data_IF_090399269046
#
_entry.id   IF_090399269046
#
_cell.length_a   1.000
_cell.length_b   1.000
_cell.length_c   1.000
_cell.angle_alpha   90.00
_cell.angle_beta   90.00
_cell.angle_gamma   90.00
#
_symmetry.space_group_name_H-M   'P 1'
#
loop_
_entity.id
_entity.type
_entity.pdbx_description
1 polymer ?
#
# COMPACT_ATOMS: atom_id res chain seq x y z
N UNK A 1 -7.90 22.96 -3.10
CA UNK A 1 -7.60 20.83 -3.55
C UNK A 1 -7.36 20.18 -2.37
N UNK A 2 -8.00 19.40 -2.02
CA UNK A 2 -8.10 18.90 -0.47
C UNK A 2 -6.27 17.89 -0.16
N UNK A 3 -5.64 18.00 0.48
CA UNK A 3 -4.70 17.38 0.81
C UNK A 3 -5.14 15.89 1.60
N UNK A 4 -4.35 15.00 1.60
CA UNK A 4 -5.28 13.64 2.53
C UNK A 4 -3.86 13.08 3.16
N UNK A 5 -2.26 13.61 2.92
CA UNK A 5 -1.62 12.96 3.48
C UNK A 5 -0.58 14.04 3.62
N UNK A 6 0.48 14.57 4.59
CA UNK A 6 1.71 15.44 4.55
C UNK A 6 2.07 14.76 5.48
N UNK A 7 3.62 14.53 4.63
CA UNK A 7 4.80 14.24 5.25
C UNK A 7 5.81 14.80 5.23
N UNK A 8 6.70 15.20 6.79
CA UNK A 8 7.23 16.18 6.97
C UNK A 8 9.24 15.81 7.61
N UNK A 9 9.93 15.97 7.21
CA UNK A 9 11.18 15.55 7.38
C UNK A 9 11.52 14.06 8.10
N UNK A 10 10.80 13.15 7.56
CA UNK A 10 10.41 11.66 7.53
C UNK A 10 12.00 11.18 7.65
N UNK A 11 12.35 10.39 8.85
CA UNK A 11 13.33 9.93 9.02
C UNK A 11 13.24 8.34 9.26
N UNK A 12 13.95 7.09 9.16
CA UNK A 12 14.28 6.08 9.29
C UNK A 12 15.34 5.40 9.04
N UNK A 13 15.98 4.56 10.36
CA UNK A 13 17.04 4.22 10.67
C UNK A 13 16.57 2.39 11.29
N UNK A 14 17.27 1.87 10.33
CA UNK A 14 17.56 0.51 11.21
C UNK A 14 19.01 -0.04 11.75
N UNK A 15 18.94 -0.69 12.58
CA UNK A 15 19.98 -0.81 13.50
C UNK A 15 20.28 -2.62 13.22
N UNK A 16 21.28 -3.20 12.38
CA UNK A 16 21.78 -4.48 12.48
C UNK A 16 22.17 -4.77 13.88
N UNK A 17 21.66 -5.23 14.67
CA UNK A 17 22.48 -6.34 15.97
C UNK A 17 22.68 -7.53 15.65
N UNK A 18 22.77 -8.28 14.64
CA UNK A 18 23.43 -9.37 14.09
C UNK A 18 24.57 -8.96 13.15
N UNK A 19 25.34 -7.69 12.75
CA UNK A 19 26.07 -7.15 12.47
C UNK A 19 27.12 -6.28 12.98
N UNK A 20 27.32 -6.50 14.27
CA UNK A 20 28.25 -5.36 15.14
C UNK A 20 27.60 -4.11 15.05
N UNK A 21 26.41 -4.28 15.20
CA UNK A 21 25.35 -2.87 15.72
C UNK A 21 25.60 -1.83 14.49
N UNK A 22 25.88 -2.57 12.78
CA UNK A 22 26.21 -1.39 11.81
C UNK A 22 24.16 -0.61 12.14
N UNK A 23 24.42 1.02 11.58
CA UNK A 23 23.39 1.51 11.48
C UNK A 23 23.18 1.89 10.05
N UNK A 24 21.79 1.78 9.85
CA UNK A 24 21.93 2.01 7.89
C UNK A 24 20.45 2.98 8.45
N UNK A 25 20.77 4.16 7.63
CA UNK A 25 19.72 5.30 7.53
C UNK A 25 19.44 5.75 5.96
N UNK A 26 18.05 4.69 6.25
CA UNK A 26 17.04 4.71 4.63
C UNK A 26 16.67 5.82 4.67
N UNK A 27 15.99 6.26 5.30
CA UNK A 27 14.97 7.60 5.00
C UNK A 27 15.67 8.38 5.58
N UNK A 28 15.58 9.63 4.86
CA UNK A 28 16.46 10.88 5.26
C UNK A 28 15.82 12.49 5.16
N UNK A 29 14.91 12.86 5.83
CA UNK A 29 14.10 14.12 5.94
C UNK A 29 13.69 14.09 4.69
N UNK A 30 12.67 13.11 4.38
CA UNK A 30 11.46 12.76 3.50
C UNK A 30 10.62 13.88 3.70
N UNK A 31 10.40 15.18 2.68
CA UNK A 31 8.47 15.80 2.95
C UNK A 31 8.19 15.73 1.85
N UNK A 32 6.87 15.62 1.49
CA UNK A 32 5.56 15.42 0.33
C UNK A 32 4.78 15.64 1.16
N UNK A 33 3.69 16.11 0.25
CA UNK A 33 2.08 16.10 0.36
C UNK A 33 1.28 15.45 -0.83
N UNK A 34 0.38 14.51 -0.62
CA UNK A 34 -0.40 13.92 -2.04
C UNK A 34 -1.68 14.70 -1.51
N UNK A 35 -2.20 14.75 -2.52
CA UNK A 35 -4.04 14.98 -2.70
C UNK A 35 -4.80 14.48 -3.33
N UNK A 36 -6.05 14.07 -3.09
CA UNK A 36 -7.51 13.70 -3.17
C UNK A 36 -7.71 13.40 -4.82
N UNK A 37 -7.13 12.60 -5.54
CA UNK A 37 -7.19 12.52 -6.85
C UNK A 37 -5.82 12.10 -7.54
N UNK A 38 -4.65 12.28 -6.61
CA UNK A 38 -3.72 12.26 -7.12
C UNK A 38 -2.86 11.17 -6.40
N UNK A 39 -1.93 10.64 -7.80
CA UNK A 39 -1.47 9.11 -7.65
C UNK A 39 0.45 9.41 -7.75
N UNK A 40 1.03 9.68 -6.53
CA UNK A 40 2.37 9.72 -6.51
C UNK A 40 3.28 8.47 -6.37
N UNK A 41 3.95 8.25 -7.65
CA UNK A 41 4.69 7.33 -7.77
C UNK A 41 6.35 7.65 -7.14
N UNK A 42 6.57 6.45 -6.40
CA UNK A 42 8.29 6.58 -6.10
C UNK A 42 8.89 5.80 -6.62
N UNK A 43 10.13 7.03 -7.56
CA UNK A 43 10.91 6.30 -8.13
C UNK A 43 12.12 6.46 -7.32
N UNK A 44 13.09 5.27 -8.38
CA UNK A 44 14.73 5.33 -7.77
C UNK A 44 14.95 3.99 -7.62
N UNK A 45 16.63 3.66 -7.49
CA UNK A 45 17.21 2.64 -8.09
C UNK A 45 16.51 1.27 -6.98
N UNK A 46 16.74 -0.08 -7.11
CA UNK A 46 16.66 -1.26 -5.83
C UNK A 46 17.57 -0.70 -4.80
N UNK A 47 16.72 -0.73 -3.14
CA UNK A 47 17.47 -0.36 -2.28
C UNK A 47 17.16 0.77 -2.13
N UNK A 48 16.70 1.53 -2.18
CA UNK A 48 16.45 3.38 -2.47
C UNK A 48 15.61 3.60 -1.22
N UNK A 49 14.70 2.74 -0.16
CA UNK A 49 14.15 2.71 0.69
C UNK A 49 12.81 2.73 0.21
N UNK A 50 11.87 2.55 -1.12
CA UNK A 50 10.64 2.70 -1.22
C UNK A 50 9.80 2.33 -0.55
N UNK A 51 9.58 0.51 -0.63
CA UNK A 51 9.03 0.07 -0.25
C UNK A 51 9.17 0.09 1.63
N UNK A 52 10.26 0.29 2.19
CA UNK A 52 10.62 0.80 3.33
C UNK A 52 9.78 2.44 4.08
N UNK A 53 9.49 3.31 3.01
CA UNK A 53 8.67 4.60 3.11
C UNK A 53 6.95 3.92 3.23
N UNK A 54 6.83 3.14 2.30
CA UNK A 54 5.54 2.55 2.41
C UNK A 54 4.99 2.06 3.84
N UNK A 55 5.91 1.22 3.81
CA UNK A 55 6.32 0.60 5.69
C UNK A 55 5.98 1.25 6.75
N UNK A 56 6.87 2.39 6.57
CA UNK A 56 6.22 3.53 7.50
C UNK A 56 5.49 3.85 7.14
N UNK A 57 4.93 4.65 6.19
CA UNK A 57 3.18 5.47 6.14
C UNK A 57 2.19 4.74 6.67
N UNK A 58 2.51 3.11 6.54
CA UNK A 58 1.45 2.51 6.74
C UNK A 58 1.62 2.11 8.38
N UNK A 59 2.70 2.19 8.90
CA UNK A 59 2.73 2.48 11.03
C UNK A 59 3.49 0.99 11.00
N UNK A 60 3.76 -0.20 9.89
CA UNK A 60 4.62 -1.23 10.21
C UNK A 60 5.95 -1.47 10.63
N UNK A 61 6.71 0.00 10.52
CA UNK A 61 7.86 0.43 10.48
C UNK A 61 7.71 2.00 11.72
N UNK A 62 8.41 1.94 12.51
CA UNK A 62 8.47 3.12 13.21
C UNK A 62 9.24 4.12 12.77
N UNK A 63 9.20 5.56 12.54
CA UNK A 63 9.93 6.45 12.41
C UNK A 63 10.85 6.86 13.24
N UNK A 64 11.71 7.08 12.67
CA UNK A 64 12.99 7.51 13.40
C UNK A 64 12.99 9.09 14.18
N UNK A 65 12.07 10.15 13.07
CA UNK A 65 12.03 11.18 13.62
C UNK A 65 10.82 11.53 12.17
N UNK A 66 10.66 13.29 12.42
CA UNK A 66 9.80 13.49 11.76
C UNK A 66 8.28 13.51 11.70
N UNK A 67 7.09 14.07 10.65
CA UNK A 67 5.97 13.94 11.16
C UNK A 67 5.14 12.96 9.69
N UNK A 68 3.84 12.84 10.11
CA UNK A 68 3.37 12.04 9.29
C UNK A 68 2.02 11.84 9.56
N UNK A 69 1.37 12.94 9.07
CA UNK A 69 0.09 13.00 9.01
C UNK A 69 -1.07 13.09 7.71
N UNK A 70 -2.20 12.17 8.08
CA UNK A 70 -3.02 11.62 7.79
C UNK A 70 -4.43 12.42 7.67
N UNK A 71 -5.67 12.51 7.04
CA UNK A 71 -6.62 13.40 7.15
C UNK A 71 -7.50 11.84 7.39
N UNK A 72 -8.38 11.79 8.52
CA UNK A 72 -8.63 11.02 9.03
C UNK A 72 -10.12 11.37 9.87
N UNK A 73 -11.44 11.07 9.17
CA UNK A 73 -13.03 11.75 9.55
C UNK A 73 -13.03 12.94 9.38
N UNK A 74 -12.23 13.65 8.84
CA UNK A 74 -12.15 15.26 8.57
C UNK A 74 -11.11 16.20 9.20
N UNK A 75 -10.22 14.95 10.31
CA UNK A 75 -9.37 15.79 11.19
C UNK A 75 -7.77 15.27 10.50
N UNK A 76 -6.81 16.26 10.92
CA UNK A 76 -5.44 15.65 10.98
C UNK A 76 -4.84 14.56 11.77
N UNK A 77 -4.73 13.44 11.86
CA UNK A 77 -4.22 12.56 12.75
C UNK A 77 -2.66 12.37 12.64
N UNK A 78 -1.64 12.35 13.61
CA UNK A 78 -0.11 12.05 13.28
C UNK A 78 0.00 10.70 13.50
N UNK A 79 0.89 10.42 12.68
CA UNK A 79 1.22 8.97 12.75
C UNK A 79 2.50 8.73 13.35
N UNK A 80 3.22 9.26 13.53
CA UNK A 80 4.64 9.19 14.24
C UNK A 80 4.07 9.36 15.68
N UNK A 81 4.83 8.28 16.65
CA UNK A 81 4.43 8.10 17.73
C UNK A 81 2.76 8.08 18.40
N UNK A 82 2.10 7.86 17.22
CA UNK A 82 0.79 7.66 17.68
C UNK A 82 0.64 6.53 18.72
N UNK A 83 -0.38 6.22 19.44
CA UNK A 83 -0.89 4.81 20.12
C UNK A 83 -1.35 4.01 19.43
N UNK A 84 -1.17 2.79 19.41
CA UNK A 84 -1.18 1.17 18.48
C UNK A 84 -2.77 1.52 17.87
N UNK A 85 -3.91 2.00 18.91
CA UNK A 85 -5.19 1.83 19.08
C UNK A 85 -5.35 2.90 17.52
N UNK A 86 -5.01 4.07 17.54
CA UNK A 86 -5.01 5.29 16.72
C UNK A 86 -4.38 4.81 15.08
N UNK A 87 -3.11 3.78 15.21
CA UNK A 87 -2.91 3.93 13.96
C UNK A 87 -3.78 2.52 13.33
N UNK A 88 -4.60 1.45 13.81
CA UNK A 88 -5.32 0.86 13.96
C UNK A 88 -6.98 1.34 13.40
N UNK A 89 -6.92 2.45 13.49
CA UNK A 89 -8.78 3.04 13.37
C UNK A 89 -8.38 3.97 12.01
N UNK A 90 -7.43 4.42 11.76
CA UNK A 90 -6.40 4.89 10.99
C UNK A 90 -6.17 3.74 9.59
N UNK A 91 -5.90 2.64 9.71
CA UNK A 91 -5.78 1.40 8.43
C UNK A 91 -7.25 0.90 8.49
N UNK A 92 -8.28 0.89 9.36
CA UNK A 92 -9.44 0.27 9.35
C UNK A 92 -10.54 0.88 8.15
N UNK A 93 -10.11 2.26 8.39
CA UNK A 93 -11.05 3.36 7.42
C UNK A 93 -10.58 4.57 6.36
N UNK A 94 -9.30 4.60 6.55
CA UNK A 94 -8.52 5.69 5.92
C UNK A 94 -7.57 5.15 5.02
N UNK A 95 -6.37 4.19 5.69
CA UNK A 95 -5.70 3.67 4.85
C UNK A 95 -5.63 2.61 4.03
N UNK A 96 -5.56 2.38 2.97
CA UNK A 96 -5.67 1.12 2.58
C UNK A 96 -4.39 0.44 2.06
N UNK A 97 -3.55 -0.73 2.05
CA UNK A 97 -2.51 -1.55 1.89
C UNK A 97 -2.54 -2.56 0.88
N UNK A 98 -2.59 -2.72 -0.57
CA UNK A 98 -1.65 -3.43 -1.37
C UNK A 98 -0.32 -3.55 -1.25
N UNK A 99 -0.16 -4.77 -0.82
CA UNK A 99 1.50 -5.56 -0.18
C UNK A 99 1.86 -6.19 -1.58
N UNK A 100 3.34 -6.15 -1.76
CA UNK A 100 3.81 -7.43 -2.53
C UNK A 100 3.19 -8.49 -2.16
N UNK A 101 3.22 -9.17 -1.45
CA UNK A 101 2.74 -10.33 -1.04
C UNK A 101 1.75 -10.43 -0.55
N UNK A 102 0.20 -11.39 -0.74
CA UNK A 102 -0.73 -11.63 -0.06
C UNK A 102 -0.50 -12.26 1.11
N UNK A 103 -0.65 -11.68 2.72
CA UNK A 103 -0.57 -12.38 3.62
C UNK A 103 -1.95 -13.33 3.97
N UNK A 104 -2.20 -14.31 3.75
CA UNK A 104 -3.43 -14.81 3.91
C UNK A 104 -3.17 -16.04 4.88
N UNK A 105 -4.24 -16.32 6.18
CA UNK A 105 -4.62 -16.73 6.75
C UNK A 105 -5.31 -18.24 6.50
N UNK A 106 -4.19 -19.07 6.79
CA UNK A 106 -4.52 -20.41 6.04
C UNK A 106 -6.20 -21.15 6.50
N UNK A 107 -6.38 -21.60 5.57
CA UNK A 107 -8.29 -22.47 5.43
C UNK A 107 -9.46 -21.40 5.66
N UNK A 108 -8.73 -19.75 5.29
CA UNK A 108 -9.68 -19.23 5.03
C UNK A 108 -10.14 -19.04 3.51
N UNK A 109 -11.41 -19.07 2.97
CA UNK A 109 -11.78 -19.27 1.57
C UNK A 109 -11.02 -17.58 1.17
N UNK A 110 -11.08 -17.75 -0.56
CA UNK A 110 -10.40 -16.25 -1.34
C UNK A 110 -11.79 -15.83 -0.89
N UNK A 111 -12.84 -16.45 -1.18
CA UNK A 111 -14.27 -15.21 -1.40
C UNK A 111 -14.01 -14.08 -0.08
N UNK A 112 -13.91 -14.81 1.49
CA UNK A 112 -13.76 -14.23 2.28
C UNK A 112 -12.46 -13.70 2.68
N UNK A 113 -11.69 -13.91 2.44
CA UNK A 113 -10.27 -13.01 2.41
C UNK A 113 -10.83 -11.53 1.33
N UNK A 114 -11.30 -11.97 0.30
CA UNK A 114 -11.66 -10.70 -0.11
C UNK A 114 -12.21 -9.48 0.41
N UNK A 115 -13.48 -10.15 0.79
CA UNK A 115 -14.81 -9.61 1.76
C UNK A 115 -14.39 -9.04 3.14
N UNK A 116 -13.29 -9.34 3.71
CA UNK A 116 -13.03 -8.91 5.21
C UNK A 116 -13.05 -7.44 5.11
N UNK A 117 -11.96 -6.37 4.00
CA UNK A 117 -12.35 -5.57 4.08
C UNK A 117 -13.72 -4.44 4.35
N UNK A 118 -14.90 -5.23 3.73
CA UNK A 118 -15.91 -4.19 3.33
C UNK A 118 -16.90 -4.26 4.91
N UNK A 119 -16.95 -6.02 5.14
CA UNK A 119 -17.51 -6.53 6.62
C UNK A 119 -16.96 -5.89 7.73
N UNK A 120 -15.24 -5.54 7.82
CA UNK A 120 -15.30 -4.41 8.72
C UNK A 120 -15.80 -3.31 8.77
N UNK A 121 -15.90 -2.68 7.84
CA UNK A 121 -16.94 -1.45 7.74
C UNK A 121 -17.85 -1.90 7.85
N UNK A 122 -18.91 -2.72 8.09
CA UNK A 122 -20.46 -3.15 8.79
C UNK A 122 -20.91 -3.34 7.03
N UNK A 123 -20.68 -3.25 6.38
CA UNK A 123 -21.00 -3.55 4.93
C UNK A 123 -22.12 -5.42 5.24
N UNK A 124 -23.02 -4.78 4.61
CA UNK A 124 -24.24 -6.59 4.97
C UNK A 124 -23.07 -7.30 3.78
N UNK A 125 -23.37 -8.56 4.58
CA UNK A 125 -22.86 -9.67 3.37
C UNK A 125 -23.00 -9.73 2.41
N UNK A 126 -23.94 -9.80 1.52
CA UNK A 126 -24.55 -9.77 0.54
C UNK A 126 -23.76 -8.66 -0.29
N UNK A 127 -23.73 -7.66 0.04
CA UNK A 127 -23.28 -6.65 -0.67
C UNK A 127 -21.52 -6.81 -0.63
N UNK A 128 -21.03 -6.95 0.21
CA UNK A 128 -19.81 -7.23 0.29
C UNK A 128 -19.69 -8.53 -0.69
N UNK A 129 -20.45 -9.52 -0.77
CA UNK A 129 -20.16 -10.77 -1.71
C UNK A 129 -20.49 -10.71 -3.23
N UNK A 130 -21.35 -9.72 -2.99
CA UNK A 130 -21.32 -9.34 -4.40
C UNK A 130 -20.86 -8.43 -5.35
N UNK A 131 -19.78 -7.69 -4.53
CA UNK A 131 -18.75 -6.48 -4.72
C UNK A 131 -17.26 -7.42 -4.58
N UNK A 132 -17.18 -8.63 -4.14
CA UNK A 132 -16.39 -9.72 -3.97
C UNK A 132 -16.10 -10.54 -5.29
N UNK A 133 -17.02 -11.01 -5.68
CA UNK A 133 -17.12 -11.54 -7.25
C UNK A 133 -17.11 -10.81 -8.50
N UNK A 134 -17.90 -9.42 -8.40
CA UNK A 134 -17.37 -8.58 -9.49
C UNK A 134 -15.79 -8.68 -9.18
N UNK A 135 -14.75 -7.67 -8.34
CA UNK A 135 -13.35 -7.80 -8.38
C UNK A 135 -13.02 -8.90 -8.94
N UNK A 136 -13.09 -10.27 -8.41
CA UNK A 136 -12.79 -11.46 -8.29
C UNK A 136 -12.98 -12.02 -10.15
N UNK A 137 -13.74 -11.76 -10.61
CA UNK A 137 -13.73 -11.77 -12.34
C UNK A 137 -13.79 -11.22 -12.91
N UNK A 138 -13.08 -9.68 -12.66
CA UNK A 138 -12.59 -8.85 -13.34
C UNK A 138 -10.97 -9.56 -13.01
N UNK A 139 -10.72 -9.51 -12.60
CA UNK A 139 -8.93 -9.84 -11.96
C UNK A 139 -9.20 -11.44 -12.82
N UNK A 140 -9.80 -11.87 -13.33
CA UNK A 140 -9.36 -13.53 -13.96
C UNK A 140 -9.09 -14.67 -13.09
N UNK A 141 -9.84 -14.13 -11.65
CA UNK A 141 -9.84 -15.29 -10.49
C UNK A 141 -11.17 -16.19 -10.97
N UNK A 142 -10.72 -17.47 -11.34
CA UNK A 142 -11.66 -18.63 -11.78
C UNK A 142 -12.29 -18.89 -10.66
N UNK A 143 -14.02 -19.01 -10.85
CA UNK A 143 -15.20 -19.56 -9.89
C UNK A 143 -14.67 -20.73 -8.61
N UNK A 144 -14.01 -21.67 -9.41
CA UNK A 144 -13.52 -22.96 -8.61
C UNK A 144 -12.97 -22.29 -7.91
N UNK A 145 -12.04 -21.61 -7.89
CA UNK A 145 -11.32 -20.95 -6.41
C UNK A 145 -11.43 -20.14 -6.01
N UNK A 146 -12.85 -19.46 -6.00
CA UNK A 146 -13.27 -18.62 -4.79
C UNK A 146 -13.24 -19.18 -3.48
N UNK A 147 -13.98 -20.66 -3.00
CA UNK A 147 -14.10 -21.56 -1.92
C UNK A 147 -12.98 -22.12 -1.69
N UNK A 148 -11.35 -21.83 -2.15
CA UNK A 148 -9.98 -22.35 -2.03
C UNK A 148 -9.60 -21.43 -1.19
N UNK A 149 -8.82 -21.97 0.09
CA UNK A 149 -7.63 -21.13 0.72
C UNK A 149 -6.95 -20.55 -0.82
N UNK A 150 -6.14 -19.57 -0.57
CA UNK A 150 -5.02 -18.46 -1.46
C UNK A 150 -3.95 -19.08 -1.41
N UNK A 151 -3.29 -19.65 -0.43
CA UNK A 151 -2.27 -20.26 -0.13
C UNK A 151 -1.56 -21.11 -0.88
N UNK A 152 -2.40 -22.10 -1.54
CA UNK A 152 -2.25 -22.80 -2.57
C UNK A 152 -2.23 -22.46 -4.03
N UNK A 153 -2.25 -21.07 -4.38
CA UNK A 153 -2.45 -20.83 -5.88
C UNK A 153 -1.22 -20.22 -5.92
N UNK A 154 -0.57 -19.81 -7.35
CA UNK A 154 -0.22 -19.21 -8.03
C UNK A 154 0.20 -18.23 -7.47
N UNK A 155 1.40 -17.80 -7.89
CA UNK A 155 2.19 -16.21 -7.37
C UNK A 155 1.10 -14.88 -7.93
N UNK A 156 0.90 -15.64 -8.91
CA UNK A 156 -0.11 -14.49 -9.86
C UNK A 156 -1.19 -14.45 -9.43
N UNK A 157 -2.15 -15.45 -9.26
CA UNK A 157 -3.35 -15.62 -8.69
C UNK A 157 -3.47 -15.00 -7.31
N UNK A 158 -2.44 -15.49 -6.17
CA UNK A 158 -2.34 -14.23 -5.03
C UNK A 158 -2.15 -13.50 -5.01
N UNK A 159 -1.32 -12.69 -6.06
CA UNK A 159 -0.90 -11.29 -6.31
C UNK A 159 -3.04 -10.88 -6.70
N UNK A 160 -3.69 -11.48 -7.77
CA UNK A 160 -5.12 -10.82 -8.07
C UNK A 160 -5.83 -11.01 -6.73
N UNK A 161 -5.53 -12.18 -6.04
CA UNK A 161 -6.65 -11.78 -4.59
C UNK A 161 -6.23 -10.95 -3.58
N UNK A 162 -5.18 -10.38 -3.41
CA UNK A 162 -4.51 -9.44 -3.12
C UNK A 162 -4.81 -7.93 -3.44
N UNK A 163 -4.88 -7.77 -4.54
CA UNK A 163 -5.58 -6.50 -5.45
C UNK A 163 -7.04 -6.33 -5.76
N UNK A 164 -7.90 -7.41 -5.28
CA UNK A 164 -8.85 -7.93 -4.68
C UNK A 164 -9.42 -7.11 -3.62
N UNK A 165 -8.55 -7.67 -2.97
CA UNK A 165 -9.09 -7.05 -1.27
C UNK A 165 -8.57 -5.64 -1.12
N UNK A 166 -7.69 -5.30 -1.55
CA UNK A 166 -7.02 -4.40 -1.64
C UNK A 166 -8.49 -2.95 -2.65
N UNK A 167 -8.99 -3.40 -3.27
CA UNK A 167 -9.89 -2.33 -3.59
C UNK A 167 -11.19 -3.02 -3.64
N UNK A 168 -11.44 -3.64 -2.52
CA UNK A 168 -12.93 -4.08 -1.71
C UNK A 168 -13.56 -2.96 -1.43
N UNK A 169 -12.73 -1.87 -1.10
CA UNK A 169 -13.57 -0.51 -0.38
C UNK A 169 -13.07 0.71 -1.37
N UNK A 170 -13.47 2.14 -1.10
CA UNK A 170 -12.89 2.82 -1.14
C UNK A 170 -12.22 3.44 -0.36
N UNK A 171 -11.11 3.75 -0.31
CA UNK A 171 -10.20 4.24 0.51
C UNK A 171 -9.63 5.67 0.19
N UNK A 172 -9.90 6.56 1.35
CA UNK A 172 -9.22 7.60 1.15
C UNK A 172 -7.92 8.15 0.34
N UNK A 173 -7.07 7.27 1.40
CA UNK A 173 -5.60 6.68 1.18
C UNK A 173 -5.06 5.54 0.79
N UNK A 174 -4.46 5.00 -0.45
CA UNK A 174 -3.90 4.18 -0.65
C UNK A 174 -2.83 3.78 -1.10
N UNK A 175 -2.29 3.01 -0.56
CA UNK A 175 -0.38 2.20 -0.53
C UNK A 175 -0.69 0.99 -1.28
N UNK A 176 0.64 1.19 -2.40
CA UNK A 176 0.61 0.45 -3.08
C UNK A 176 1.91 -0.30 -3.42
N UNK A 177 2.08 -1.40 -3.12
CA UNK A 177 3.72 -2.03 -3.45
C UNK A 177 3.60 -2.89 -4.23
N UNK A 178 4.24 -2.72 -5.45
CA UNK A 178 4.56 -3.15 -6.63
C UNK A 178 2.81 -4.37 -7.18
N UNK A 179 2.06 -3.42 -7.71
CA UNK A 179 0.57 -4.34 -7.60
C UNK A 179 -0.10 -4.88 -8.68
N UNK A 180 1.44 -4.66 -9.93
CA UNK A 180 1.40 -4.91 -11.86
C UNK A 180 3.01 -6.27 -11.53
N UNK A 181 3.23 -6.51 -10.23
CA UNK A 181 4.37 -7.45 -10.87
C UNK A 181 3.82 -8.75 -10.69
N UNK A 182 4.49 -9.84 -11.52
CA UNK A 182 4.10 -11.21 -11.75
C UNK A 182 2.81 -11.41 -12.22
N UNK A 183 2.28 -10.18 -13.06
CA UNK A 183 0.88 -9.99 -14.08
C UNK A 183 1.27 -10.11 -15.19
N UNK A 184 0.31 -10.61 -16.07
CA UNK A 184 0.15 -10.42 -17.50
C UNK A 184 -0.26 -9.37 -18.45
N UNK A 185 -0.45 -9.04 -19.27
CA UNK A 185 -1.03 -7.54 -19.45
C UNK A 185 -2.50 -7.09 -19.35
N UNK A 186 -3.27 -8.14 -19.72
CA UNK A 186 -4.68 -8.49 -19.32
C UNK A 186 -4.91 -8.33 -18.36
N UNK A 187 -4.19 -8.78 -17.15
CA UNK A 187 -4.73 -8.26 -16.11
C UNK A 187 -3.59 -7.22 -15.12
N UNK A 188 -2.30 -6.63 -15.56
CA UNK A 188 -2.20 -5.39 -15.68
C UNK A 188 -3.11 -4.50 -15.88
N UNK A 189 -3.83 -4.56 -17.07
CA UNK A 189 -4.45 -3.23 -17.54
C UNK A 189 -5.46 -3.58 -16.49
N UNK A 190 -6.34 -4.48 -16.45
CA UNK A 190 -7.46 -4.19 -14.54
C UNK A 190 -7.18 -3.45 -13.45
N UNK A 191 -5.93 -4.01 -13.34
CA UNK A 191 -5.30 -2.99 -12.06
C UNK A 191 -4.86 -1.73 -12.21
N UNK A 192 -4.78 -0.91 -13.66
CA UNK A 192 -4.17 0.30 -13.72
C UNK A 192 -5.99 1.04 -13.94
N UNK A 193 -6.86 0.60 -14.56
CA UNK A 193 -8.08 0.66 -14.62
C UNK A 193 -8.92 0.78 -13.19
N UNK A 194 -8.26 0.20 -12.50
CA UNK A 194 -8.57 0.42 -10.63
C UNK A 194 -7.84 1.40 -9.81
N UNK A 195 -7.22 1.30 -10.32
CA UNK A 195 -6.43 2.94 -10.00
C UNK A 195 -6.24 4.00 -10.16
N UNK A 196 -7.15 4.09 -11.99
CA UNK A 196 -7.35 5.37 -12.22
C UNK A 196 -9.58 5.27 -11.84
N UNK A 197 -9.94 4.48 -11.23
CA UNK A 197 -11.24 4.62 -10.88
C UNK A 197 -11.48 5.15 -9.02
N UNK A 198 -10.14 4.49 -8.85
CA UNK A 198 -10.19 4.80 -7.58
C UNK A 198 -9.57 6.40 -7.40
N UNK A 199 -8.47 6.74 -8.11
CA UNK A 199 -8.17 8.43 -8.45
C UNK A 199 -9.73 9.66 -8.70
N UNK A 200 -10.45 9.02 -9.69
CA UNK A 200 -11.89 9.27 -10.19
C UNK A 200 -12.75 9.51 -8.72
N UNK A 201 -12.67 8.53 -8.34
CA UNK A 201 -13.28 8.80 -6.53
C UNK A 201 -12.75 9.24 -5.20
N UNK A 202 -11.68 10.22 -6.09
CA UNK A 202 -11.07 11.10 -4.67
C UNK A 202 -10.12 10.16 -3.78
N UNK A 203 -9.43 9.31 -4.04
CA UNK A 203 -8.87 8.45 -3.34
C UNK A 203 -7.00 9.28 -3.56
N UNK A 204 -6.45 9.43 -2.18
CA UNK A 204 -4.87 9.51 -2.77
C UNK A 204 -4.34 8.33 -3.01
N UNK A 205 -3.50 7.99 -3.86
CA UNK A 205 -2.25 6.78 -3.90
C UNK A 205 -0.52 7.18 -3.80
N UNK A 206 -0.47 6.13 -3.03
CA UNK A 206 1.41 6.14 -3.32
C UNK A 206 1.56 5.08 -3.89
N UNK A 207 2.26 4.98 -5.03
CA UNK A 207 2.95 3.78 -5.55
C UNK A 207 4.24 3.59 -5.83
N UNK A 208 4.54 2.22 -5.48
CA UNK A 208 6.01 1.47 -6.47
C UNK A 208 5.47 0.43 -7.66
N UNK A 209 5.92 0.92 -8.60
CA UNK A 209 5.82 0.28 -9.77
C UNK A 209 7.47 0.10 -10.75
N UNK A 210 7.35 -1.38 -10.69
CA UNK A 210 8.52 -1.54 -11.76
C UNK A 210 8.49 -1.19 -12.87
N UNK A 211 7.19 -1.77 -13.88
CA UNK A 211 7.40 -1.16 -15.29
C UNK A 211 7.03 0.15 -15.44
N UNK A 212 7.75 0.36 -16.24
CA UNK A 212 7.72 1.93 -16.88
C UNK A 212 6.43 2.47 -17.17
N UNK A 213 5.51 1.78 -18.15
CA UNK A 213 4.33 2.09 -18.92
C UNK A 213 3.01 1.77 -18.02
N UNK A 214 3.38 1.08 -17.30
CA UNK A 214 2.38 0.91 -16.12
C UNK A 214 2.91 2.03 -15.00
N UNK A 215 3.44 2.34 -14.14
CA UNK A 215 4.40 3.76 -13.65
C UNK A 215 3.73 5.10 -14.70
N UNK A 216 4.19 5.24 -15.95
CA UNK A 216 4.00 6.35 -16.70
C UNK A 216 2.50 6.60 -16.76
N UNK A 217 1.22 5.33 -16.96
CA UNK A 217 0.23 5.51 -17.00
C UNK A 217 -0.44 6.14 -15.92
N UNK A 218 -0.09 5.49 -14.33
CA UNK A 218 -1.05 6.12 -13.31
C UNK A 218 -0.55 7.17 -12.60
N UNK A 219 0.76 8.01 -12.71
CA UNK A 219 1.60 8.72 -12.09
C UNK A 219 0.91 10.04 -12.44
N UNK A 220 0.56 10.94 -11.41
CA UNK A 220 0.51 12.24 -11.45
C UNK A 220 1.33 13.55 -11.21
N UNK A 221 2.45 12.51 -10.42
CA UNK A 221 3.46 13.06 -9.87
C UNK A 221 4.58 11.92 -9.52
N UNK A 222 5.76 12.30 -9.59
CA UNK A 222 7.34 11.57 -8.83
C UNK A 222 7.50 11.95 -8.08
N UNK A 223 8.50 10.53 -7.07
CA UNK A 223 9.03 11.36 -5.63
C UNK A 223 10.33 10.88 -5.88
N UNK A 224 11.48 11.42 -6.59
CA UNK A 224 12.47 10.47 -6.68
C UNK A 224 13.44 10.35 -4.81
N UNK A 225 13.33 8.76 -5.17
CA UNK A 225 14.06 8.23 -3.61
C UNK A 225 15.81 8.38 -3.83
N UNK A 226 16.45 8.77 -4.96
CA UNK A 226 17.97 9.23 -5.07
C UNK A 226 18.63 9.80 -4.11
N UNK A 227 17.95 10.89 -3.78
CA UNK A 227 18.39 11.95 -2.82
C UNK A 227 18.45 10.97 -1.11
N UNK A 228 17.34 10.44 -1.20
CA UNK A 228 17.45 9.79 0.67
C UNK A 228 18.12 8.77 0.76
N UNK A 229 19.10 7.96 -0.71
CA UNK A 229 19.77 6.98 -0.35
C UNK A 229 21.27 6.78 0.08
N UNK A 230 21.44 8.15 0.82
CA UNK A 230 22.80 7.98 1.14
C UNK A 230 22.74 7.60 2.70
N UNK A 231 23.28 6.10 1.45
CA UNK A 231 23.37 5.05 2.80
C UNK A 231 25.12 5.52 3.52
N UNK A 232 24.97 5.89 4.92
CA UNK A 232 26.13 6.41 5.44
C UNK A 232 25.99 4.70 6.14
N UNK A 233 27.03 4.28 6.08
CA UNK A 233 27.41 2.93 6.61
C UNK A 233 28.20 3.28 8.26
N UNK A 234 27.25 3.93 9.49
CA UNK A 234 27.77 4.30 10.28
C UNK A 234 28.39 2.98 11.54
N UNK A 235 29.52 2.51 11.79
CA UNK A 235 29.77 1.42 12.96
C UNK A 235 29.23 2.35 14.34
N UNK A 236 28.34 1.58 14.86
CA UNK A 236 28.41 1.72 16.48
C UNK A 236 30.11 1.65 16.72
N UNK A 237 30.75 2.25 17.24
CA UNK A 237 32.23 1.98 18.03
C UNK A 237 31.35 1.40 19.93
#
# INVERSE_FOLDING_TARGET
MNTLIEVADLSKTFILHQQHGVVLNVLNGMSFSVRAGECLVLHGQSGAGKSTLLRTLYGNYLAAGGSIRVRHQGDWVELVGAEPRQVLAVRRQTLGYVSQFLRVIPRVATLDVVMEPALARGWSKADAEARAKSLLSRLNIPQALWQLAPGTFSGGEQQRVNIARGFMVAWPLMLLDEPTASLDDANRQVVLELIDEAKAAGSALIGIFHDRAAREAVADRFLDMSAAAQQEYVYAG
#
